data_IF_210378999559
#
_entry.id   IF_210378999559
#
_cell.length_a   1.000
_cell.length_b   1.000
_cell.length_c   1.000
_cell.angle_alpha   90.00
_cell.angle_beta   90.00
_cell.angle_gamma   90.00
#
_symmetry.space_group_name_H-M   'P 1'
#
loop_
_entity.id
_entity.type
_entity.pdbx_description
1 polymer ?
#
# COMPACT_ATOMS: atom_id res chain seq x y z
N UNK A 1 36.99 -25.12 23.59
CA UNK A 1 35.96 -25.19 22.31
C UNK A 1 35.51 -23.66 21.72
N UNK A 2 36.18 -23.24 21.02
CA UNK A 2 35.42 -22.68 20.38
C UNK A 2 33.94 -22.50 20.03
N UNK A 3 33.38 -21.47 20.52
CA UNK A 3 32.13 -21.59 20.43
C UNK A 3 31.86 -20.69 18.55
N UNK A 4 31.14 -22.15 18.37
CA UNK A 4 30.79 -21.85 16.44
C UNK A 4 29.91 -20.25 16.30
N UNK A 5 31.18 -19.67 15.71
CA UNK A 5 30.64 -18.06 15.18
C UNK A 5 29.70 -17.76 14.16
N UNK A 6 28.38 -18.68 14.64
CA UNK A 6 27.44 -18.24 13.38
C UNK A 6 27.60 -17.01 13.09
N UNK A 7 28.25 -17.23 11.42
CA UNK A 7 28.11 -15.69 10.73
C UNK A 7 26.63 -15.27 10.52
N UNK A 8 26.70 -14.36 10.94
CA UNK A 8 25.13 -13.47 10.85
C UNK A 8 25.12 -13.66 9.50
N UNK A 9 24.18 -14.04 8.32
CA UNK A 9 24.22 -14.08 6.85
C UNK A 9 24.65 -12.45 6.81
N UNK A 10 25.41 -12.30 5.94
CA UNK A 10 25.49 -11.24 5.19
C UNK A 10 24.29 -10.41 4.54
N UNK A 11 23.29 -10.84 4.59
CA UNK A 11 21.91 -9.77 4.42
C UNK A 11 21.30 -9.65 5.96
N UNK A 12 21.71 -10.13 7.11
CA UNK A 12 20.86 -9.71 7.88
C UNK A 12 21.80 -8.42 8.77
N UNK A 13 20.76 -7.31 9.11
CA UNK A 13 21.41 -6.12 9.35
C UNK A 13 21.35 -5.94 10.91
N UNK A 14 20.08 -5.36 11.23
CA UNK A 14 19.69 -5.30 12.69
C UNK A 14 18.53 -5.76 13.13
N UNK A 15 18.00 -5.74 14.51
CA UNK A 15 16.68 -6.19 15.01
C UNK A 15 16.43 -4.73 15.48
N UNK A 16 15.09 -4.40 15.09
CA UNK A 16 14.28 -3.41 15.69
C UNK A 16 13.58 -3.47 17.05
N UNK A 17 13.51 -3.21 18.15
CA UNK A 17 12.73 -3.44 19.17
C UNK A 17 11.54 -2.38 19.39
N UNK A 18 10.40 -2.16 19.52
CA UNK A 18 9.04 -1.73 19.88
C UNK A 18 8.37 -1.75 21.09
N UNK A 19 8.07 -1.42 22.12
CA UNK A 19 7.42 -1.59 23.20
C UNK A 19 5.80 -1.21 22.89
N UNK A 20 4.90 -1.90 22.94
CA UNK A 20 3.21 -1.89 22.66
C UNK A 20 2.26 -2.34 23.46
N UNK A 21 1.92 -1.17 24.62
CA UNK A 21 1.50 -1.45 26.00
C UNK A 21 2.08 -2.62 26.51
N UNK A 22 2.27 -3.62 26.85
CA UNK A 22 2.55 -4.71 27.56
C UNK A 22 3.56 -5.72 26.38
N UNK A 23 3.23 -5.64 25.44
CA UNK A 23 3.51 -6.39 24.49
C UNK A 23 4.94 -6.24 23.57
N UNK A 24 6.22 -6.80 23.43
CA UNK A 24 7.42 -6.12 22.69
C UNK A 24 7.38 -6.39 21.10
N UNK A 25 6.90 -5.90 20.11
CA UNK A 25 7.47 -5.84 18.88
C UNK A 25 8.98 -6.11 18.50
N UNK A 26 9.23 -6.83 17.82
CA UNK A 26 10.56 -6.94 17.09
C UNK A 26 10.04 -7.12 15.56
N UNK A 27 11.46 -6.20 14.78
CA UNK A 27 11.56 -6.47 12.98
C UNK A 27 13.04 -6.79 12.53
N UNK A 28 13.16 -7.89 11.91
CA UNK A 28 14.41 -8.42 11.86
C UNK A 28 14.61 -7.62 10.48
N UNK A 29 15.88 -6.95 10.30
CA UNK A 29 15.98 -6.06 8.92
C UNK A 29 17.05 -6.65 8.40
N UNK A 30 16.72 -7.17 6.88
CA UNK A 30 17.37 -8.12 6.28
C UNK A 30 17.59 -7.04 4.63
N UNK A 31 18.69 -6.99 4.26
CA UNK A 31 19.29 -6.03 2.81
C UNK A 31 20.53 -6.70 2.28
N UNK A 32 21.03 -6.32 0.63
CA UNK A 32 22.36 -6.32 0.36
C UNK A 32 23.22 -5.27 0.44
N UNK A 33 24.26 -5.43 0.63
CA UNK A 33 25.21 -4.17 0.62
C UNK A 33 25.63 -3.74 -0.58
N UNK A 34 25.30 -4.82 -1.68
CA UNK A 34 25.63 -4.74 -3.11
C UNK A 34 24.19 -4.05 -4.00
N UNK A 35 23.51 -3.85 -3.05
CA UNK A 35 22.44 -2.43 -3.58
C UNK A 35 21.87 -1.20 -3.20
N UNK A 36 22.78 -1.24 -2.07
CA UNK A 36 23.21 0.30 -1.42
C UNK A 36 23.83 1.10 -2.09
N UNK A 37 24.70 0.94 -2.61
CA UNK A 37 25.72 1.78 -3.54
C UNK A 37 24.57 2.63 -4.79
N UNK A 38 23.40 2.11 -5.16
CA UNK A 38 22.43 2.55 -6.11
C UNK A 38 21.81 3.15 -5.41
N UNK A 39 20.85 3.16 -4.14
CA UNK A 39 19.66 3.38 -3.48
C UNK A 39 19.72 4.91 -3.52
N UNK A 40 20.82 5.84 -2.72
CA UNK A 40 20.72 6.89 -3.40
C UNK A 40 20.79 7.40 -4.06
N UNK A 41 20.82 6.95 -5.73
CA UNK A 41 20.46 7.51 -6.84
C UNK A 41 18.81 7.32 -7.52
N UNK A 42 17.77 6.44 -6.62
CA UNK A 42 16.73 6.69 -6.82
C UNK A 42 16.05 7.66 -5.65
N UNK A 43 14.94 8.08 -6.78
CA UNK A 43 13.74 8.81 -6.05
C UNK A 43 12.88 8.65 -6.07
N UNK A 44 12.33 7.50 -6.49
CA UNK A 44 11.23 6.49 -6.29
C UNK A 44 11.33 5.15 -5.49
N UNK A 45 10.50 5.03 -4.77
CA UNK A 45 10.90 4.11 -3.80
C UNK A 45 9.17 3.56 -3.56
N UNK A 46 8.88 2.19 -3.24
CA UNK A 46 8.29 1.00 -2.79
C UNK A 46 7.81 0.16 -1.94
N UNK A 47 6.85 0.72 -1.12
CA UNK A 47 6.65 -0.18 0.12
C UNK A 47 5.26 -1.30 0.20
N UNK A 48 5.61 -2.53 0.69
CA UNK A 48 4.54 -3.50 0.14
C UNK A 48 4.28 -4.42 1.90
N UNK A 49 3.85 -4.67 2.42
CA UNK A 49 3.69 -5.21 3.34
C UNK A 49 2.75 -6.98 2.77
N UNK A 50 3.73 -8.19 3.29
CA UNK A 50 2.72 -9.13 2.75
C UNK A 50 2.66 -10.29 3.76
N UNK A 51 1.81 -10.84 4.35
CA UNK A 51 1.33 -11.25 4.99
C UNK A 51 1.18 -13.14 4.72
N UNK A 52 1.27 -13.42 3.84
CA UNK A 52 0.86 -14.80 3.41
C UNK A 52 2.42 -15.64 3.58
N UNK A 53 3.39 -14.96 3.43
CA UNK A 53 4.63 -15.30 3.45
C UNK A 53 5.57 -15.10 4.13
N UNK A 54 5.21 -14.54 5.51
CA UNK A 54 5.50 -14.58 6.89
C UNK A 54 5.79 -15.84 7.68
N UNK A 55 7.01 -16.31 7.96
CA UNK A 55 7.23 -17.11 9.14
C UNK A 55 6.32 -17.70 9.53
N UNK A 56 5.61 -18.56 10.61
CA UNK A 56 4.70 -18.22 11.77
C UNK A 56 4.88 -17.47 13.21
N UNK A 57 6.04 -16.99 12.90
CA UNK A 57 6.27 -16.19 14.61
C UNK A 57 6.40 -14.81 14.21
N UNK A 58 5.90 -14.21 12.54
CA UNK A 58 5.99 -12.68 12.54
C UNK A 58 4.65 -12.96 11.81
N UNK A 59 4.19 -11.33 12.16
CA UNK A 59 2.94 -11.03 11.43
C UNK A 59 2.86 -10.86 10.40
N UNK A 60 3.85 -10.46 9.31
CA UNK A 60 4.13 -10.05 8.59
C UNK A 60 5.66 -9.66 7.99
N UNK A 61 5.76 -9.86 6.31
CA UNK A 61 7.08 -9.56 5.53
C UNK A 61 6.63 -7.55 5.42
N UNK A 62 7.43 -6.60 5.61
CA UNK A 62 7.80 -5.40 4.93
C UNK A 62 8.57 -5.64 3.79
N UNK A 63 8.17 -5.38 2.49
CA UNK A 63 9.43 -5.59 1.23
C UNK A 63 9.45 -3.87 1.38
N UNK A 64 10.67 -3.33 1.02
CA UNK A 64 11.04 -2.23 0.33
C UNK A 64 11.44 -2.68 -0.74
N UNK A 65 11.41 -2.01 -1.95
CA UNK A 65 11.80 -1.51 -3.13
C UNK A 65 12.32 -0.31 -3.69
N UNK A 66 13.16 -0.35 -4.40
CA UNK A 66 13.57 1.39 -5.57
C UNK A 66 13.61 0.80 -6.70
N UNK A 67 13.36 2.41 -7.51
CA UNK A 67 13.55 2.14 -9.08
C UNK A 67 14.83 2.29 -9.30
N UNK A 68 15.95 1.60 -9.93
CA UNK A 68 17.12 1.74 -10.59
C UNK A 68 17.22 1.77 -12.07
N UNK A 69 17.66 2.73 -12.98
CA UNK A 69 17.59 2.71 -14.58
C UNK A 69 16.32 1.94 -14.93
N UNK A 70 14.96 2.20 -14.82
CA UNK A 70 13.80 1.64 -15.23
C UNK A 70 13.63 -0.14 -14.20
N UNK A 71 15.01 -0.42 -13.67
CA UNK A 71 14.54 -1.97 -12.96
C UNK A 71 13.75 -1.36 -11.18
N UNK A 72 13.04 -2.26 -11.10
CA UNK A 72 12.68 -2.56 -9.68
C UNK A 72 13.31 -3.35 -8.59
N UNK A 73 14.41 -2.94 -7.80
CA UNK A 73 15.18 -3.53 -6.96
C UNK A 73 14.42 -3.84 -5.63
N UNK A 74 14.51 -4.76 -5.01
CA UNK A 74 14.92 -4.99 -3.67
C UNK A 74 15.85 -4.40 -2.80
N UNK A 75 15.58 -3.77 -2.11
CA UNK A 75 16.34 -2.88 -0.86
C UNK A 75 16.14 -3.74 0.56
N UNK A 76 15.50 -3.70 0.99
CA UNK A 76 15.22 -4.31 2.24
C UNK A 76 13.91 -5.33 2.27
N UNK A 77 14.30 -6.37 3.13
CA UNK A 77 13.17 -7.17 3.83
C UNK A 77 12.77 -7.65 5.20
N UNK A 78 11.93 -7.15 5.67
CA UNK A 78 11.84 -6.62 6.95
C UNK A 78 10.82 -7.50 7.73
N UNK A 79 10.87 -8.79 8.56
CA UNK A 79 10.15 -9.46 9.20
C UNK A 79 9.60 -9.16 10.83
N UNK A 80 8.64 -8.47 10.88
CA UNK A 80 7.70 -7.97 11.65
C UNK A 80 6.69 -8.62 12.30
N UNK A 81 6.86 -8.68 13.91
CA UNK A 81 6.00 -9.61 14.91
C UNK A 81 4.41 -8.40 15.17
N UNK A 82 5.59 -7.44 14.55
CA UNK A 82 3.62 -6.40 14.97
C UNK A 82 3.75 -5.29 14.10
N UNK A 83 2.61 -4.31 13.59
CA UNK A 83 1.83 -3.78 13.21
C UNK A 83 1.72 -2.35 13.27
N UNK A 84 2.11 -2.24 14.66
CA UNK A 84 1.80 -0.62 15.32
C UNK A 84 2.73 0.56 14.27
N UNK A 85 2.26 1.70 14.43
CA UNK A 85 2.73 2.83 14.21
C UNK A 85 3.47 2.99 14.22
N UNK A 86 4.22 2.97 15.68
CA UNK A 86 5.26 3.00 16.72
C UNK A 86 6.38 2.09 16.01
N UNK A 87 6.00 1.15 15.58
CA UNK A 87 7.09 -0.72 15.27
C UNK A 87 7.00 0.16 13.76
N UNK A 88 6.81 0.72 12.61
CA UNK A 88 7.08 0.95 11.49
C UNK A 88 7.72 2.32 11.61
N UNK A 89 7.29 3.45 12.28
CA UNK A 89 8.11 4.52 12.66
C UNK A 89 9.25 4.34 13.45
N UNK A 90 10.12 3.07 14.29
CA UNK A 90 10.91 2.99 14.42
C UNK A 90 12.16 2.10 13.70
N UNK A 91 11.29 1.14 12.70
CA UNK A 91 11.97 0.68 11.37
C UNK A 91 12.28 1.54 10.22
N UNK A 92 11.24 2.88 10.05
CA UNK A 92 12.25 3.62 9.44
C UNK A 92 12.70 4.41 9.86
N UNK A 93 13.06 4.96 11.20
CA UNK A 93 14.26 5.84 11.66
C UNK A 93 15.59 4.88 11.80
N UNK A 94 15.42 3.97 12.15
CA UNK A 94 16.39 2.90 12.02
C UNK A 94 17.08 2.59 10.70
N UNK A 95 16.21 2.86 9.36
CA UNK A 95 16.70 3.19 8.32
C UNK A 95 17.23 4.22 7.44
N UNK A 96 16.64 4.82 8.01
CA UNK A 96 17.25 6.85 8.30
C UNK A 96 18.65 6.47 8.59
N UNK A 97 18.64 6.34 9.99
CA UNK A 97 20.28 6.66 10.60
C UNK A 97 20.89 5.56 9.70
N UNK A 98 20.91 4.38 9.40
CA UNK A 98 21.66 3.58 9.04
C UNK A 98 22.22 3.84 7.57
N UNK A 99 21.40 4.15 7.18
CA UNK A 99 21.43 4.77 5.03
C UNK A 99 20.56 5.96 5.20
N UNK A 100 21.65 6.65 5.79
CA UNK A 100 21.37 8.20 4.84
C UNK A 100 21.19 8.63 3.59
N UNK A 101 21.45 7.66 2.83
CA UNK A 101 21.42 7.84 1.25
C UNK A 101 19.76 7.98 0.89
N UNK A 102 18.84 7.13 1.98
CA UNK A 102 17.47 7.10 2.07
C UNK A 102 16.95 8.43 1.73
N UNK A 103 17.16 9.04 0.58
CA UNK A 103 16.27 10.37 0.46
C UNK A 103 14.73 10.22 -0.87
N UNK A 104 13.69 9.42 0.08
CA UNK A 104 12.83 9.08 -1.10
C UNK A 104 11.87 10.33 -1.64
N UNK A 105 11.91 10.52 -2.98
CA UNK A 105 10.66 11.74 -3.06
C UNK A 105 9.66 11.21 -3.08
N UNK A 106 9.26 9.91 -3.83
CA UNK A 106 8.05 9.97 -3.67
C UNK A 106 7.68 7.90 -2.97
N UNK A 107 7.37 7.49 -2.10
CA UNK A 107 6.83 6.31 -1.69
C UNK A 107 5.44 5.54 -2.35
N UNK A 108 5.85 4.73 -2.97
CA UNK A 108 4.76 4.08 -3.56
C UNK A 108 4.21 2.84 -2.23
N UNK A 109 3.38 2.75 -1.73
CA UNK A 109 2.32 2.33 -0.64
C UNK A 109 1.13 1.43 -0.87
N UNK A 110 0.98 0.64 -0.25
CA UNK A 110 -0.44 -0.09 0.04
C UNK A 110 -1.32 1.01 1.02
N UNK A 111 -2.50 0.15 1.32
CA UNK A 111 -3.36 1.58 1.87
C UNK A 111 -3.39 1.34 3.27
N UNK A 112 -2.51 0.84 3.92
CA UNK A 112 -2.18 -0.04 5.32
C UNK A 112 -2.10 1.65 6.49
N UNK A 113 -2.75 1.89 7.13
CA UNK A 113 -2.52 3.17 8.17
C UNK A 113 -1.43 3.52 8.58
N UNK A 114 -0.75 2.26 9.29
CA UNK A 114 0.21 2.18 10.19
C UNK A 114 1.28 2.74 9.75
N UNK A 115 1.68 1.65 8.64
CA UNK A 115 2.84 2.15 7.66
C UNK A 115 2.54 3.72 6.88
N UNK A 116 1.55 4.36 6.56
CA UNK A 116 2.01 5.39 5.78
C UNK A 116 1.93 6.42 6.94
N UNK A 117 1.15 6.34 8.14
CA UNK A 117 1.57 6.97 8.93
C UNK A 117 2.97 7.62 9.53
N UNK A 118 3.75 6.37 9.52
CA UNK A 118 5.02 6.16 9.62
C UNK A 118 5.89 6.70 8.93
N UNK A 119 5.86 6.44 7.61
CA UNK A 119 6.39 7.06 6.46
C UNK A 119 6.08 9.02 6.33
N UNK A 120 5.13 9.37 6.47
CA UNK A 120 4.89 10.64 6.78
C UNK A 120 5.39 11.02 7.95
N UNK A 121 5.79 10.43 9.00
CA UNK A 121 6.21 10.82 10.57
C UNK A 121 7.92 10.63 9.95
N UNK A 122 8.63 10.25 9.44
CA UNK A 122 9.94 9.86 9.39
C UNK A 122 10.04 10.90 8.20
N UNK A 123 10.14 10.61 6.91
CA UNK A 123 10.38 11.24 5.85
C UNK A 123 9.30 12.62 5.58
N UNK A 124 9.36 13.86 6.27
CA UNK A 124 8.68 14.65 5.89
C UNK A 124 8.50 15.51 4.35
N UNK A 125 9.42 15.64 3.80
CA UNK A 125 9.72 16.15 2.57
C UNK A 125 9.30 15.13 1.00
N UNK A 126 8.19 13.87 1.41
CA UNK A 126 8.42 12.83 0.16
C UNK A 126 6.66 12.82 0.15
N UNK A 127 6.64 12.59 -1.06
CA UNK A 127 5.03 12.48 -1.19
C UNK A 127 4.55 11.02 -1.65
N UNK A 128 3.76 10.48 -0.71
CA UNK A 128 2.98 9.28 -0.87
C UNK A 128 2.60 8.94 -1.86
N UNK A 129 2.50 7.86 -3.18
CA UNK A 129 1.67 7.41 -4.01
C UNK A 129 0.87 6.32 -3.72
N UNK A 130 -0.35 6.50 -3.75
CA UNK A 130 -1.26 5.70 -3.67
C UNK A 130 -1.08 4.83 -5.24
N UNK A 131 -1.01 3.79 -5.12
CA UNK A 131 -0.85 2.75 -6.26
C UNK A 131 -2.13 1.72 -6.79
N UNK A 132 -2.29 2.31 -7.95
CA UNK A 132 -3.44 1.79 -9.16
C UNK A 132 -3.81 0.42 -8.67
N UNK A 133 -3.10 -0.14 -8.60
CA UNK A 133 -3.12 -1.98 -8.12
C UNK A 133 -3.72 -1.74 -7.28
N UNK A 134 -3.53 -1.14 -5.76
CA UNK A 134 -4.11 -1.58 -4.63
C UNK A 134 -5.26 -0.63 -4.31
N UNK A 135 -5.01 0.35 -5.32
CA UNK A 135 -6.64 0.52 -5.35
C UNK A 135 -8.22 -0.01 -6.04
N UNK A 136 -7.43 -0.77 -7.09
CA UNK A 136 -7.74 -1.81 -8.40
C UNK A 136 -8.50 -2.75 -7.42
N UNK A 137 -7.86 -3.44 -6.45
CA UNK A 137 -7.72 -4.59 -5.30
C UNK A 137 -8.79 -4.22 -4.24
N UNK A 138 -8.93 -2.77 -3.51
CA UNK A 138 -9.69 -2.37 -2.58
C UNK A 138 -11.02 -2.18 -3.34
N UNK A 139 -11.05 -1.91 -4.55
CA UNK A 139 -12.72 -1.57 -5.22
C UNK A 139 -12.61 -3.14 -5.84
N UNK A 140 -11.93 -4.12 -5.85
CA UNK A 140 -12.60 -5.40 -6.20
C UNK A 140 -12.57 -5.98 -4.93
N UNK A 141 -12.31 -6.08 -3.50
CA UNK A 141 -12.56 -6.53 -2.28
C UNK A 141 -13.97 -5.55 -1.86
N UNK A 142 -14.54 -4.55 -1.81
CA UNK A 142 -15.82 -3.95 -1.98
C UNK A 142 -16.47 -4.71 -2.53
N UNK A 143 -16.77 -5.09 -3.73
CA UNK A 143 -17.52 -5.35 -4.71
C UNK A 143 -17.73 -6.67 -4.28
N UNK A 144 -16.79 -7.77 -3.98
CA UNK A 144 -17.30 -9.07 -3.35
C UNK A 144 -17.75 -8.84 -1.89
N UNK A 145 -17.19 -8.02 -1.11
CA UNK A 145 -18.03 -7.91 0.33
C UNK A 145 -19.43 -8.32 0.79
N UNK A 146 -19.97 -8.60 1.77
CA UNK A 146 -21.36 -8.92 1.73
C UNK A 146 -22.24 -7.78 1.78
N UNK A 147 -21.24 -6.87 2.20
CA UNK A 147 -21.67 -5.04 2.65
C UNK A 147 -22.75 -4.89 1.04
N UNK A 148 -21.74 -5.14 0.02
CA UNK A 148 -22.30 -4.55 -1.22
C UNK A 148 -23.04 -5.66 -2.22
N UNK A 149 -22.33 -6.87 -1.65
CA UNK A 149 -22.77 -8.23 -2.60
C UNK A 149 -22.32 -7.87 -3.97
N UNK A 150 -22.19 -8.25 -4.51
CA UNK A 150 -22.08 -7.52 -6.12
C UNK A 150 -21.40 -8.38 -7.01
N UNK A 151 -20.48 -9.57 -6.21
CA UNK A 151 -19.55 -10.71 -7.08
C UNK A 151 -20.19 -11.24 -8.25
N UNK A 152 -21.52 -11.55 -7.94
CA UNK A 152 -22.53 -12.11 -9.27
C UNK A 152 -22.83 -11.49 -10.11
N UNK A 153 -23.05 -10.27 -10.09
CA UNK A 153 -23.48 -8.97 -10.77
C UNK A 153 -21.89 -8.51 -11.53
N UNK A 154 -20.87 -8.47 -10.67
CA UNK A 154 -19.79 -8.14 -11.58
C UNK A 154 -19.19 -9.01 -12.51
N UNK A 155 -19.72 -10.05 -12.47
CA UNK A 155 -19.04 -11.63 -13.19
C UNK A 155 -20.67 -11.70 -14.48
N UNK A 156 -21.36 -11.66 -13.86
CA UNK A 156 -22.17 -11.63 -15.26
C UNK A 156 -22.93 -10.70 -16.02
N UNK A 157 -23.01 -9.64 -15.20
CA UNK A 157 -23.48 -8.39 -16.35
C UNK A 157 -22.44 -7.56 -16.49
N UNK A 158 -22.38 -7.13 -18.05
CA UNK A 158 -21.16 -6.00 -18.57
C UNK A 158 -21.38 -4.86 -18.30
N UNK A 159 -22.42 -4.13 -17.67
CA UNK A 159 -22.77 -2.97 -17.44
C UNK A 159 -21.84 -2.75 -16.41
N UNK A 160 -22.01 -3.73 -15.29
CA UNK A 160 -21.99 -3.50 -13.90
C UNK A 160 -20.47 -4.06 -13.89
N UNK A 161 -19.46 -4.69 -15.04
CA UNK A 161 -18.11 -5.20 -14.67
C UNK A 161 -17.70 -3.89 -15.43
N UNK A 162 -18.39 -3.34 -16.70
CA UNK A 162 -17.57 -1.95 -16.95
C UNK A 162 -17.29 -0.75 -16.31
N UNK A 163 -18.29 -0.89 -15.29
CA UNK A 163 -18.77 0.60 -14.35
C UNK A 163 -17.53 0.62 -13.41
N UNK A 164 -17.85 -1.20 -12.84
CA UNK A 164 -16.38 -1.55 -11.77
C UNK A 164 -14.91 -0.82 -12.24
N UNK A 165 -14.63 -1.45 -13.48
CA UNK A 165 -13.83 -1.08 -14.44
C UNK A 165 -13.44 0.61 -14.40
N UNK A 166 -14.25 0.94 -14.71
CA UNK A 166 -14.46 2.62 -14.67
C UNK A 166 -13.89 2.85 -13.69
N UNK A 167 -14.52 2.31 -12.22
CA UNK A 167 -14.01 2.92 -11.22
C UNK A 167 -12.00 2.35 -10.72
N UNK A 168 -11.97 1.37 -11.33
CA UNK A 168 -10.62 1.43 -11.37
C UNK A 168 -9.64 1.66 -12.35
N UNK A 169 -10.24 2.81 -13.05
CA UNK A 169 -9.73 3.43 -14.30
C UNK A 169 -9.56 5.24 -13.33
N UNK A 170 -10.28 5.86 -12.81
CA UNK A 170 -10.48 6.78 -11.76
C UNK A 170 -8.89 7.65 -11.83
N UNK A 171 -7.99 6.60 -11.26
CA UNK A 171 -6.70 7.56 -11.03
C UNK A 171 -5.89 7.66 -11.81
N UNK A 172 -6.54 7.34 -13.33
CA UNK A 172 -5.65 7.49 -14.37
C UNK A 172 -5.93 9.12 -15.21
N UNK A 173 -6.91 9.61 -14.26
CA UNK A 173 -7.77 10.81 -14.70
C UNK A 173 -6.27 12.19 -13.89
N UNK A 174 -6.87 13.46 -14.45
CA UNK A 174 -6.23 13.93 -14.23
C UNK A 174 -7.23 14.79 -12.77
N UNK A 175 -6.66 15.46 -11.93
CA UNK A 175 -6.93 15.34 -10.58
C UNK A 175 -8.61 16.16 -10.75
N UNK A 176 -8.52 16.99 -11.20
CA UNK A 176 -9.81 18.12 -11.55
C UNK A 176 -10.86 17.17 -12.17
N UNK A 177 -10.63 15.84 -12.92
CA UNK A 177 -11.36 15.14 -13.65
C UNK A 177 -12.25 14.50 -12.72
N UNK A 178 -11.58 13.43 -11.97
CA UNK A 178 -11.94 12.60 -11.32
C UNK A 178 -13.23 12.70 -10.41
N UNK A 179 -13.59 14.12 -9.68
CA UNK A 179 -14.48 14.47 -8.77
C UNK A 179 -15.96 14.28 -10.11
N UNK A 180 -15.68 14.87 -11.20
CA UNK A 180 -17.11 14.88 -12.03
C UNK A 180 -17.12 13.49 -12.82
N UNK A 181 -15.85 12.86 -13.05
CA UNK A 181 -16.24 11.35 -14.00
C UNK A 181 -17.12 10.31 -12.66
N UNK A 182 -16.54 10.54 -11.69
CA UNK A 182 -17.26 9.89 -10.15
C UNK A 182 -18.73 10.10 -10.27
N UNK A 183 -18.79 11.27 -10.32
CA UNK A 183 -20.54 11.73 -10.13
C UNK A 183 -20.96 11.16 -11.80
N UNK A 184 -20.43 11.18 -13.10
CA UNK A 184 -21.10 10.43 -14.23
C UNK A 184 -21.48 9.03 -13.90
N UNK A 185 -20.65 8.55 -13.22
CA UNK A 185 -20.74 7.10 -12.48
C UNK A 185 -22.16 6.54 -12.66
N UNK A 186 -22.77 7.76 -11.32
CA UNK A 186 -24.61 7.89 -11.00
C UNK A 186 -25.15 7.58 -12.01
N UNK A 187 -24.92 8.03 -13.19
CA UNK A 187 -26.00 8.19 -13.88
C UNK A 187 -25.64 6.25 -14.60
N UNK A 188 -24.68 6.27 -15.20
CA UNK A 188 -24.75 4.60 -15.16
C UNK A 188 -25.51 3.40 -14.60
N UNK A 189 -25.90 4.17 -13.03
CA UNK A 189 -26.80 3.12 -12.18
C UNK A 189 -28.00 3.72 -12.31
N UNK A 190 -28.14 4.83 -13.08
CA UNK A 190 -29.82 5.15 -12.95
C UNK A 190 -30.75 4.42 -14.49
N UNK A 191 -29.65 4.27 -15.58
CA UNK A 191 -30.33 3.40 -16.72
C UNK A 191 -30.79 1.94 -16.58
N UNK A 192 -29.80 1.44 -15.07
CA UNK A 192 -30.14 -0.31 -14.91
C UNK A 192 -31.62 -0.49 -14.41
N UNK A 193 -31.92 -1.76 -15.37
CA UNK A 193 -33.37 -1.82 -15.25
C UNK A 193 -33.76 -2.90 -13.64
N UNK A 194 -32.96 -3.39 -12.72
CA UNK A 194 -33.15 -4.02 -12.19
C UNK A 194 -32.91 -3.22 -10.56
N UNK A 195 -34.03 -3.06 -9.70
CA UNK A 195 -33.97 -2.47 -8.70
C UNK A 195 -32.85 -2.83 -7.86
N UNK A 196 -33.21 -4.10 -7.10
CA UNK A 196 -32.22 -4.59 -6.01
C UNK A 196 -30.75 -4.12 -6.67
N UNK A 197 -30.06 -4.50 -7.86
CA UNK A 197 -28.67 -4.06 -8.08
C UNK A 197 -28.70 -2.76 -8.34
N UNK A 198 -29.57 -1.86 -8.62
CA UNK A 198 -29.31 -0.13 -8.21
C UNK A 198 -29.12 0.13 -6.85
N UNK A 199 -29.95 -0.54 -6.16
CA UNK A 199 -29.74 0.08 -4.59
C UNK A 199 -28.51 -0.47 -4.06
N UNK A 200 -27.61 -1.77 -4.79
CA UNK A 200 -26.50 -1.99 -4.30
C UNK A 200 -25.21 -1.14 -4.50
N UNK A 201 -25.59 -0.41 -6.09
CA UNK A 201 -24.41 0.19 -6.78
C UNK A 201 -24.79 1.69 -5.59
N UNK A 202 -25.85 2.06 -5.90
CA UNK A 202 -25.94 3.22 -5.24
C UNK A 202 -25.55 3.21 -3.69
N UNK A 203 -25.43 2.29 -3.29
CA UNK A 203 -24.67 2.28 -1.27
C UNK A 203 -23.12 2.45 -1.67
N UNK A 204 -23.09 1.65 -2.28
CA UNK A 204 -21.10 1.55 -2.95
C UNK A 204 -20.83 3.13 -3.46
N UNK A 205 -21.79 3.00 -4.36
CA UNK A 205 -21.75 4.84 -4.84
C UNK A 205 -20.85 6.01 -3.80
N UNK A 206 -22.07 6.40 -3.07
CA UNK A 206 -22.25 6.85 -2.02
C UNK A 206 -21.53 6.42 -0.71
N UNK A 207 -21.67 5.57 -0.11
CA UNK A 207 -20.99 5.46 0.67
C UNK A 207 -19.23 5.15 0.65
N UNK A 208 -19.06 4.49 -0.24
CA UNK A 208 -17.90 3.96 -0.37
C UNK A 208 -16.78 5.12 -1.24
N UNK A 209 -17.59 5.34 -2.75
CA UNK A 209 -16.89 6.20 -3.09
C UNK A 209 -17.03 7.67 -3.11
N UNK A 210 -18.16 7.95 -2.61
CA UNK A 210 -18.24 9.52 -2.30
C UNK A 210 -17.61 9.84 -0.71
N UNK A 211 -18.00 9.22 -0.46
CA UNK A 211 -18.27 9.40 1.18
C UNK A 211 -16.53 8.92 1.98
N UNK A 212 -16.05 7.53 1.11
CA UNK A 212 -14.55 7.58 1.82
C UNK A 212 -13.70 7.85 0.86
N UNK A 213 -13.61 7.21 -0.33
CA UNK A 213 -12.71 7.67 -1.15
C UNK A 213 -11.85 8.55 -1.69
N UNK A 214 -13.26 9.24 -2.29
CA UNK A 214 -13.38 10.85 -3.13
C UNK A 214 -12.44 11.78 -2.42
N UNK A 215 -12.91 11.75 -0.82
CA UNK A 215 -12.73 12.84 -0.04
C UNK A 215 -10.60 12.58 0.36
N UNK A 216 -10.56 11.38 0.22
CA UNK A 216 -8.88 10.66 0.27
C UNK A 216 -7.58 11.03 -1.44
N UNK A 217 -8.59 11.24 -2.29
CA UNK A 217 -8.14 11.23 -3.60
C UNK A 217 -7.26 13.27 -3.77
N UNK A 218 -6.18 13.38 -3.90
CA UNK A 218 -4.79 14.53 -3.61
C UNK A 218 -4.41 14.19 -5.50
N UNK A 219 -3.88 14.80 -6.23
CA UNK A 219 -3.25 14.85 -7.75
C UNK A 219 -1.96 14.42 -7.05
N UNK A 220 -1.32 14.61 -6.26
CA UNK A 220 -0.12 14.76 -5.87
C UNK A 220 -0.19 13.18 -5.57
N UNK A 221 -1.10 12.44 -5.21
CA UNK A 221 -1.22 11.01 -4.59
C UNK A 221 -1.61 10.23 -5.59
N UNK A 222 -1.61 10.25 -6.79
CA UNK A 222 -1.56 8.76 -7.39
C UNK A 222 -0.33 9.15 -8.57
N UNK A 223 0.40 8.27 -8.25
CA UNK A 223 1.40 7.84 -9.66
C UNK A 223 0.89 6.72 -10.66
N UNK A 224 0.97 7.81 -11.37
CA UNK A 224 0.75 7.12 -12.77
C UNK A 224 1.91 6.43 -13.20
#
# INVERSE_FOLDING_TARGET
MAEPTVKYSEYYKSTVTCNYGALIHRAMIFASDVVFSKLGESSLYFADATFKVAPGQFSQLLNIHFEYKGIILPAFHILMTGKSKESYQKIFLKLQQDYSMLKPCIFMSDFEVALRWALKKVFPIFRIADCRFHFSQAIFKNVKSPKYNLLVEYNNNALINRWSRKIMALPLLPQDKIRNEVRLLWEDIRILNDKLIRVKMRKFHRDYLMRFWVPQIKATSFSI
#
